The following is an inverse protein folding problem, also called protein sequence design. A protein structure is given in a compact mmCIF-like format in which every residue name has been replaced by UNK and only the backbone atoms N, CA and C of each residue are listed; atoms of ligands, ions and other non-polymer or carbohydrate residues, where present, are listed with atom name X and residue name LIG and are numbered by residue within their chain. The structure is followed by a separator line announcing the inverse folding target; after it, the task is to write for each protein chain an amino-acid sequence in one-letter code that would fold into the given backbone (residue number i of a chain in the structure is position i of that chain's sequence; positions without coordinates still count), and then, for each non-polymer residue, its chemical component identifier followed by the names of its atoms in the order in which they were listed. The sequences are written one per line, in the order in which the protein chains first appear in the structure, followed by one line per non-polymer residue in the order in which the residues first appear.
data_IF_246071398097
#
_entry.id   IF_246071398097
#
_cell.length_a   1.000
_cell.length_b   1.000
_cell.length_c   1.000
_cell.angle_alpha   90.00
_cell.angle_beta   90.00
_cell.angle_gamma   90.00
#
_symmetry.space_group_name_H-M   'P 1'
#
loop_
_entity.id
_entity.type
_entity.pdbx_description
1 polymer ?
#
# COMPACT_ATOMS: atom_id res chain seq x y z
N UNK A 1 -17.24 -33.90 -4.76
CA UNK A 1 -15.98 -33.42 -3.76
C UNK A 1 -15.23 -32.25 -4.91
N UNK A 2 -15.99 -30.91 -4.05
CA UNK A 2 -15.22 -29.76 -4.59
C UNK A 2 -13.84 -29.22 -3.93
N UNK A 3 -13.23 -29.85 -5.15
CA UNK A 3 -12.03 -28.60 -4.78
C UNK A 3 -11.93 -27.17 -5.26
N UNK A 4 -12.49 -26.27 -3.86
CA UNK A 4 -12.40 -24.71 -4.21
C UNK A 4 -11.42 -24.49 -4.75
N UNK A 5 -10.95 -24.38 -6.15
CA UNK A 5 -10.26 -23.75 -6.66
C UNK A 5 -10.42 -22.24 -6.28
N UNK A 6 -9.19 -21.64 -5.83
CA UNK A 6 -8.47 -20.37 -5.61
C UNK A 6 -9.69 -19.23 -5.57
N UNK A 7 -9.53 -18.85 -4.31
CA UNK A 7 -10.41 -17.33 -4.45
C UNK A 7 -9.11 -16.31 -4.67
N UNK A 8 -8.69 -16.30 -5.91
CA UNK A 8 -8.37 -15.08 -6.62
C UNK A 8 -9.40 -13.45 -5.83
N UNK A 9 -8.55 -13.46 -4.47
CA UNK A 9 -8.50 -12.08 -4.34
C UNK A 9 -8.31 -11.20 -4.99
N UNK A 10 -9.23 -9.80 -4.80
CA UNK A 10 -9.77 -8.87 -6.17
C UNK A 10 -8.25 -8.13 -5.62
N UNK A 11 -7.89 -8.41 -6.34
CA UNK A 11 -5.39 -7.52 -5.96
C UNK A 11 -5.59 -6.88 -7.14
N UNK A 12 -6.82 -6.32 -7.67
CA UNK A 12 -6.75 -5.16 -9.24
C UNK A 12 -7.89 -4.90 -9.46
N UNK A 13 -7.70 -3.53 -9.89
CA UNK A 13 -9.13 -2.64 -9.99
C UNK A 13 -10.13 -3.81 -11.04
N UNK A 14 -9.58 -4.26 -11.71
CA UNK A 14 -10.65 -5.16 -13.26
C UNK A 14 -11.30 -5.97 -12.58
N UNK A 15 -10.42 -7.20 -11.71
CA UNK A 15 -10.88 -8.48 -10.72
C UNK A 15 -11.90 -7.97 -9.85
N UNK A 16 -11.56 -6.63 -9.14
CA UNK A 16 -12.71 -6.10 -8.05
C UNK A 16 -14.27 -5.70 -8.80
N UNK A 17 -13.81 -5.11 -10.03
CA UNK A 17 -15.26 -4.52 -10.61
C UNK A 17 -15.88 -5.85 -11.57
N UNK A 18 -15.30 -6.72 -11.90
CA UNK A 18 -15.91 -8.57 -12.19
C UNK A 18 -16.40 -8.88 -11.50
N UNK A 19 -16.19 -8.89 -9.96
CA UNK A 19 -16.89 -9.59 -8.96
C UNK A 19 -18.17 -8.63 -8.60
N UNK A 20 -18.09 -7.51 -8.50
CA UNK A 20 -19.20 -6.52 -8.64
C UNK A 20 -20.24 -6.98 -9.59
N UNK A 21 -19.62 -6.38 -10.73
CA UNK A 21 -20.84 -7.08 -11.64
C UNK A 21 -21.17 -8.57 -11.81
N UNK A 22 -20.65 -9.09 -10.89
CA UNK A 22 -20.83 -10.94 -10.79
C UNK A 22 -22.03 -10.81 -9.84
N UNK A 23 -22.48 -9.51 -8.94
CA UNK A 23 -23.63 -9.70 -7.91
C UNK A 23 -22.85 -10.07 -6.40
N UNK A 24 -21.62 -10.38 -6.06
CA UNK A 24 -20.48 -11.16 -5.19
C UNK A 24 -20.56 -9.43 -4.26
N UNK A 25 -21.15 -10.25 -3.44
CA UNK A 25 -21.07 -8.98 -2.00
C UNK A 25 -19.84 -8.65 -1.42
N UNK A 26 -19.01 -7.10 -1.57
CA UNK A 26 -17.65 -6.75 -1.54
C UNK A 26 -18.11 -6.04 -0.55
N UNK A 27 -16.96 -6.26 0.57
CA UNK A 27 -16.94 -5.29 2.03
C UNK A 27 -15.53 -4.38 1.99
N UNK A 28 -15.86 -2.65 1.69
CA UNK A 28 -14.55 -2.28 2.07
C UNK A 28 -14.37 -1.77 3.35
N UNK A 29 -12.54 -1.30 3.47
CA UNK A 29 -12.26 -0.12 4.68
C UNK A 29 -11.78 0.43 4.20
N UNK A 30 -12.16 1.59 4.46
CA UNK A 30 -11.68 2.74 3.73
C UNK A 30 -10.33 3.63 4.94
N UNK A 31 -9.22 4.08 4.30
CA UNK A 31 -8.09 5.17 4.75
C UNK A 31 -7.86 5.72 4.27
N UNK A 32 -7.16 6.83 4.95
CA UNK A 32 -6.38 8.13 4.61
C UNK A 32 -5.61 8.60 5.60
N UNK A 33 -4.87 9.26 5.28
CA UNK A 33 -3.88 10.11 6.30
C UNK A 33 -2.96 9.04 7.16
N UNK A 34 -2.34 9.88 7.79
CA UNK A 34 -1.37 8.97 8.73
C UNK A 34 -1.50 9.81 10.34
N UNK A 35 -2.29 10.52 10.59
CA UNK A 35 -2.49 11.05 11.80
C UNK A 35 -2.45 9.87 12.85
N UNK A 36 -1.64 9.29 13.77
CA UNK A 36 -2.00 8.46 15.35
C UNK A 36 -3.22 8.73 16.02
N UNK A 37 -3.94 7.78 16.22
CA UNK A 37 -4.65 7.99 17.36
C UNK A 37 -4.26 8.78 18.74
N UNK A 38 -5.26 9.71 19.30
CA UNK A 38 -4.74 10.17 20.46
C UNK A 38 -3.69 8.92 21.57
N UNK A 39 -4.90 8.28 21.74
CA UNK A 39 -4.50 7.27 22.79
C UNK A 39 -3.62 6.03 22.29
N UNK A 40 -3.01 6.25 21.61
CA UNK A 40 -2.13 5.46 20.73
C UNK A 40 -2.62 3.85 20.42
N UNK A 41 -3.50 4.04 20.70
CA UNK A 41 -4.05 2.59 19.83
C UNK A 41 -3.85 2.43 18.68
N UNK A 42 -3.43 1.70 18.09
CA UNK A 42 -3.36 0.86 15.91
C UNK A 42 -4.68 1.34 15.57
N UNK A 43 -4.81 2.42 14.38
CA UNK A 43 -5.81 2.74 13.43
C UNK A 43 -5.50 2.23 12.23
N UNK A 44 -6.74 2.94 11.25
CA UNK A 44 -6.14 2.77 9.94
C UNK A 44 -4.83 3.75 9.11
N UNK A 45 -4.88 4.29 10.17
CA UNK A 45 -3.65 5.35 9.95
C UNK A 45 -2.23 4.73 9.56
N UNK A 46 -2.49 3.92 10.20
CA UNK A 46 -1.06 3.09 10.33
C UNK A 46 -0.80 2.40 8.69
N UNK A 47 -1.81 2.38 7.24
CA UNK A 47 -2.17 1.53 6.54
C UNK A 47 -1.44 2.87 5.52
N UNK A 48 -1.37 3.97 5.75
CA UNK A 48 -0.87 4.86 5.06
C UNK A 48 0.48 4.66 4.64
N UNK A 49 1.29 4.86 3.87
CA UNK A 49 2.82 4.98 3.57
C UNK A 49 3.79 5.96 4.18
N UNK A 50 2.93 7.42 4.49
CA UNK A 50 3.56 8.38 5.43
C UNK A 50 3.25 8.10 6.83
N UNK A 51 2.50 6.88 7.49
CA UNK A 51 2.84 6.61 8.81
C UNK A 51 4.42 6.47 9.29
N UNK A 52 5.02 7.16 10.48
CA UNK A 52 5.88 6.80 10.92
C UNK A 52 6.23 5.48 11.66
N UNK A 53 6.41 4.44 11.03
CA UNK A 53 6.80 3.09 11.66
C UNK A 53 7.89 2.70 11.23
N UNK A 54 9.04 2.99 11.62
CA UNK A 54 10.70 2.92 10.77
C UNK A 54 10.60 1.41 10.44
N UNK A 55 11.55 0.66 9.27
CA UNK A 55 12.06 -0.85 9.44
C UNK A 55 12.89 -0.74 8.77
N UNK A 56 14.04 -1.83 8.89
CA UNK A 56 15.13 -2.07 8.58
C UNK A 56 14.77 -3.10 7.19
N UNK A 57 15.52 -2.94 5.92
CA UNK A 57 15.94 -4.17 4.91
C UNK A 57 17.22 -4.29 4.78
N UNK A 58 17.84 -5.32 4.75
CA UNK A 58 19.06 -5.33 4.14
C UNK A 58 20.34 -4.17 5.00
N UNK A 59 20.33 -4.48 6.36
CA UNK A 59 20.87 -3.35 7.31
C UNK A 59 20.31 -1.96 7.03
N UNK A 60 19.78 -1.27 5.41
CA UNK A 60 19.32 0.23 6.09
C UNK A 60 17.76 -0.01 6.34
N UNK A 61 18.02 1.17 6.90
CA UNK A 61 16.86 1.91 7.59
C UNK A 61 15.74 2.55 7.03
N UNK A 62 14.51 2.47 6.69
CA UNK A 62 13.49 3.66 6.33
C UNK A 62 12.71 4.05 7.42
N UNK A 63 12.62 5.71 7.46
CA UNK A 63 11.41 6.34 8.43
C UNK A 63 9.93 5.45 7.99
N UNK A 64 9.45 5.73 6.90
CA UNK A 64 8.52 5.12 6.07
C UNK A 64 8.33 4.48 5.14
N UNK A 65 7.13 4.00 5.10
CA UNK A 65 7.32 3.26 3.41
C UNK A 65 7.62 4.16 2.57
N UNK A 66 7.08 5.04 2.02
CA UNK A 66 7.09 6.22 1.43
C UNK A 66 8.91 6.63 1.21
N UNK A 67 9.86 6.45 2.09
CA UNK A 67 10.71 6.23 2.38
C UNK A 67 11.54 4.81 1.50
N UNK A 68 10.86 3.94 1.96
CA UNK A 68 11.49 2.74 0.75
C UNK A 68 10.76 2.60 -0.48
N UNK A 69 9.75 3.48 -1.03
CA UNK A 69 9.17 3.20 -2.02
C UNK A 69 10.32 4.45 -2.95
N UNK A 70 10.72 5.58 -2.18
CA UNK A 70 11.15 6.39 -3.14
C UNK A 70 12.61 6.47 -3.28
N UNK A 71 13.29 5.18 -2.18
CA UNK A 71 14.66 4.99 -2.28
C UNK A 71 14.90 3.77 -3.36
N UNK A 72 13.65 2.69 -3.40
CA UNK A 72 13.61 1.71 -4.43
C UNK A 72 13.53 1.84 -5.71
N UNK A 73 12.80 3.22 -5.88
CA UNK A 73 12.48 4.29 -7.18
C UNK A 73 14.34 4.28 -7.75
N UNK A 74 15.01 4.91 -7.04
CA UNK A 74 16.10 5.69 -7.22
C UNK A 74 16.98 4.20 -7.77
N UNK A 75 16.68 3.16 -6.33
CA UNK A 75 17.40 2.27 -7.46
C UNK A 75 17.19 1.44 -8.77
N UNK A 76 15.65 1.38 -8.78
CA UNK A 76 15.49 0.73 -9.92
C UNK A 76 16.21 1.51 -11.05
N UNK A 77 16.12 3.09 -11.43
CA UNK A 77 16.29 3.73 -12.43
C UNK A 77 18.27 4.29 -12.23
N UNK A 78 18.74 3.34 -10.98
CA UNK A 78 20.24 3.41 -10.71
C UNK A 78 20.82 4.74 -10.78
N UNK A 79 20.18 5.74 -9.73
CA UNK A 79 20.19 6.84 -9.20
C UNK A 79 19.96 7.04 -7.75
N UNK A 80 21.43 6.71 -7.87
CA UNK A 80 22.71 6.78 -6.21
C UNK A 80 22.47 8.21 -5.63
N UNK A 81 22.13 8.84 -5.96
CA UNK A 81 21.77 10.55 -5.37
C UNK A 81 20.60 10.55 -4.80
N UNK A 82 19.81 10.33 -5.54
CA UNK A 82 18.56 10.50 -5.30
C UNK A 82 17.99 9.70 -4.55
N UNK A 83 18.56 8.02 -4.45
CA UNK A 83 18.48 6.89 -3.29
C UNK A 83 18.89 7.49 -1.88
N UNK A 84 20.21 8.35 -1.57
CA UNK A 84 20.73 8.90 -0.65
C UNK A 84 19.60 10.22 0.02
N UNK A 85 19.21 10.85 -1.46
CA UNK A 85 18.38 12.56 -0.59
C UNK A 85 17.42 11.70 -0.35
N UNK A 86 16.75 10.04 -0.17
CA UNK A 86 15.26 9.54 -0.41
C UNK A 86 15.55 9.08 0.95
N UNK A 87 16.82 8.28 1.27
CA UNK A 87 17.14 7.76 3.10
C UNK A 87 17.44 9.24 4.02
N UNK A 88 18.36 9.96 3.83
CA UNK A 88 18.29 11.49 4.45
C UNK A 88 17.23 12.16 4.94
N UNK A 89 15.81 11.80 3.99
CA UNK A 89 14.78 12.99 4.13
C UNK A 89 14.45 12.48 5.27
N UNK A 90 14.03 13.94 6.48
CA UNK A 90 13.52 13.83 8.10
C UNK A 90 11.74 13.69 7.66
N UNK A 91 11.39 13.59 6.41
CA UNK A 91 9.48 13.73 6.39
C UNK A 91 9.21 13.15 4.74
N UNK A 92 8.15 12.31 5.26
CA UNK A 92 7.69 11.50 3.52
C UNK A 92 7.80 12.50 2.76
N UNK A 93 7.18 13.63 2.62
CA UNK A 93 7.11 14.65 1.80
C UNK A 93 8.31 14.97 1.16
N UNK A 94 9.47 14.84 2.07
CA UNK A 94 10.97 15.30 1.15
C UNK A 94 11.46 14.19 0.36
N UNK A 95 11.20 13.13 1.04
CA UNK A 95 11.40 11.45 0.27
C UNK A 95 10.58 11.48 -0.75
N UNK A 96 9.61 11.58 -0.97
CA UNK A 96 8.16 12.14 -2.27
C UNK A 96 9.30 13.03 -3.12
N UNK A 97 9.91 13.92 -2.86
CA UNK A 97 10.56 15.48 -3.57
C UNK A 97 11.69 14.57 -4.31
N UNK A 98 12.67 14.08 -3.45
CA UNK A 98 13.42 13.07 -4.15
C UNK A 98 12.87 12.02 -5.14
N UNK A 99 12.21 11.43 -5.00
CA UNK A 99 11.47 10.33 -5.92
C UNK A 99 11.18 11.05 -6.95
N UNK A 100 10.35 12.14 -7.04
CA UNK A 100 10.32 13.13 -8.20
C UNK A 100 11.79 13.59 -8.95
N UNK A 101 12.64 13.14 -8.37
CA UNK A 101 13.84 14.17 -9.21
C UNK A 101 14.70 12.79 -9.63
N UNK A 102 14.88 11.86 -9.60
CA UNK A 102 15.40 10.21 -10.15
C UNK A 102 15.21 10.31 -11.71
N UNK A 103 16.53 10.27 -11.91
CA UNK A 103 16.95 10.43 -13.20
C UNK A 103 16.86 9.17 -14.06
N UNK A 104 17.16 9.17 -15.12
CA UNK A 104 16.68 8.05 -16.12
C UNK A 104 14.95 7.04 -16.05
N UNK A 105 14.36 8.10 -15.17
CA UNK A 105 12.99 7.50 -15.15
C UNK A 105 12.32 7.01 -16.41
N UNK A 106 11.60 5.88 -16.51
CA UNK A 106 10.96 5.45 -17.61
C UNK A 106 9.60 5.20 -16.58
N UNK A 107 8.58 5.84 -17.27
CA UNK A 107 7.31 5.49 -16.72
C UNK A 107 6.57 4.56 -16.77
N UNK A 108 7.06 3.43 -17.87
CA UNK A 108 6.61 2.11 -18.12
C UNK A 108 7.36 1.10 -17.50
N UNK A 109 8.48 1.26 -17.42
CA UNK A 109 9.29 0.49 -15.90
C UNK A 109 9.10 0.80 -15.05
N UNK A 110 8.30 1.98 -14.49
CA UNK A 110 7.69 2.15 -13.39
C UNK A 110 6.56 1.71 -12.90
N UNK A 111 5.61 1.93 -14.06
CA UNK A 111 4.29 1.42 -13.88
C UNK A 111 4.15 -0.17 -13.75
N UNK A 112 5.13 -0.76 -14.47
CA UNK A 112 5.11 -2.39 -14.39
C UNK A 112 5.82 -3.34 -12.49
N UNK A 113 6.90 -2.00 -12.39
CA UNK A 113 7.61 -2.36 -11.24
C UNK A 113 7.13 -1.79 -10.22
N UNK A 114 6.18 -0.98 -9.78
CA UNK A 114 5.56 0.03 -8.63
C UNK A 114 5.08 -0.88 -7.88
N UNK A 115 4.16 -1.69 -8.01
CA UNK A 115 3.01 -2.40 -7.07
C UNK A 115 3.85 -3.52 -6.37
N UNK A 116 4.89 -3.84 -6.93
CA UNK A 116 5.99 -4.88 -6.36
C UNK A 116 6.80 -4.59 -5.13
N UNK A 117 7.39 -3.00 -5.67
CA UNK A 117 8.29 -2.44 -4.61
C UNK A 117 7.13 -1.93 -3.31
N UNK A 118 6.13 -1.48 -3.84
CA UNK A 118 4.86 -1.22 -2.59
C UNK A 118 4.58 -2.31 -1.46
N UNK A 119 4.31 -3.78 -2.41
CA UNK A 119 3.96 -4.79 -1.61
C UNK A 119 5.05 -5.32 -0.44
N UNK A 120 6.55 -4.89 -1.03
CA UNK A 120 7.45 -5.83 -0.62
C UNK A 120 7.59 -4.43 0.90
N UNK A 121 7.67 -3.50 0.89
CA UNK A 121 7.79 -1.73 1.66
C UNK A 121 6.39 -2.36 2.81
N UNK A 122 5.69 -2.73 2.29
CA UNK A 122 4.68 -3.10 3.64
C UNK A 122 5.15 -4.10 3.83
N UNK A 123 5.18 -5.54 3.29
CA UNK A 123 5.62 -6.64 4.39
C UNK A 123 6.54 -6.40 5.31
N UNK A 124 7.49 -5.72 4.73
CA UNK A 124 9.06 -5.64 6.01
C UNK A 124 8.67 -4.58 6.94
N UNK A 125 7.46 -3.19 6.35
CA UNK A 125 6.98 -2.96 7.78
C UNK A 125 5.91 -3.53 8.24
N UNK A 126 5.38 -4.08 8.11
CA UNK A 126 4.03 -5.10 8.63
C UNK A 126 4.73 -6.07 9.80
N UNK A 127 5.95 -7.08 8.98
CA UNK A 127 6.41 -7.40 9.75
C UNK A 127 7.40 -7.40 11.06
N UNK A 128 7.81 -6.08 10.87
CA UNK A 128 8.62 -5.97 12.20
C UNK A 128 8.32 -5.02 12.78
N UNK A 129 6.15 -4.69 12.81
CA UNK A 129 5.83 -4.03 13.78
C UNK A 129 4.50 -5.26 14.34
N UNK A 130 4.66 -6.18 14.93
CA UNK A 130 3.34 -6.75 15.47
C UNK A 130 2.13 -6.39 15.75
N UNK A 131 2.18 -5.14 16.23
CA UNK A 131 0.81 -4.43 16.34
C UNK A 131 0.00 -3.68 15.05
N UNK A 132 0.94 -3.73 13.96
CA UNK A 132 0.19 -3.14 13.07
C UNK A 132 0.13 -4.23 11.84
N UNK A 133 1.19 -5.27 12.11
CA UNK A 133 0.93 -6.15 11.51
C UNK A 133 -0.81 -7.75 11.99
N UNK A 134 -0.89 -7.62 13.44
CA UNK A 134 -2.29 -7.81 13.76
C UNK A 134 -3.06 -6.99 13.10
N UNK A 135 -2.93 -5.35 12.94
CA UNK A 135 -3.95 -4.61 12.05
C UNK A 135 -4.38 -5.15 11.02
N UNK A 136 -3.60 -5.46 10.35
CA UNK A 136 -3.39 -5.49 8.98
C UNK A 136 -4.16 -7.28 8.68
N UNK A 137 -3.72 -7.77 9.23
CA UNK A 137 -4.31 -9.18 9.09
C UNK A 137 -6.01 -9.01 9.70
N UNK A 138 -5.70 -8.66 10.84
CA UNK A 138 -7.32 -8.28 11.41
C UNK A 138 -8.35 -7.51 10.34
N UNK A 139 -7.88 -6.93 9.11
CA UNK A 139 -8.81 -6.33 7.92
C UNK A 139 -9.51 -7.59 7.19
N UNK A 140 -8.91 -8.96 7.44
CA UNK A 140 -9.80 -9.71 6.95
C UNK A 140 -9.59 -10.04 5.66
N UNK A 141 -11.37 -9.90 4.76
CA UNK A 141 -11.37 -10.65 3.43
C UNK A 141 -11.84 -9.09 2.92
N UNK A 142 -11.58 -8.06 4.04
CA UNK A 142 -11.93 -6.55 3.00
C UNK A 142 -11.14 -5.91 1.98
N UNK A 143 -11.65 -5.07 1.34
CA UNK A 143 -10.70 -4.44 0.52
C UNK A 143 -10.41 -3.02 0.90
N UNK A 144 -9.54 -3.09 0.66
CA UNK A 144 -8.83 -1.76 1.48
C UNK A 144 -8.88 -0.95 0.37
N UNK A 145 -9.24 0.12 0.75
CA UNK A 145 -9.44 1.40 0.00
C UNK A 145 -8.71 3.22 0.55
N UNK A 146 -7.52 3.38 -0.11
CA UNK A 146 -7.06 4.26 0.21
C UNK A 146 -8.19 5.99 -0.44
N UNK A 147 -8.87 6.14 0.41
CA UNK A 147 -9.68 7.10 0.18
C UNK A 147 -9.48 8.55 -0.48
N UNK A 148 -8.26 8.99 -0.30
CA UNK A 148 -7.54 9.83 -0.47
C UNK A 148 -8.04 10.75 -2.23
N UNK A 149 -8.71 11.76 -2.03
CA UNK A 149 -9.10 12.78 -3.10
C UNK A 149 -8.15 13.18 -4.05
N UNK A 150 -6.90 13.43 -3.69
CA UNK A 150 -5.43 14.09 -3.67
C UNK A 150 -4.75 12.81 -4.69
N UNK A 151 -4.70 11.37 -4.13
CA UNK A 151 -4.13 10.41 -4.88
C UNK A 151 -5.02 9.43 -6.29
N UNK A 152 -4.83 9.94 -7.55
CA UNK A 152 -5.44 9.01 -8.57
C UNK A 152 -4.30 7.73 -8.59
N UNK A 153 -3.36 7.35 -8.39
CA UNK A 153 -2.82 6.29 -8.42
C UNK A 153 -2.39 5.09 -7.57
N UNK A 154 -2.05 5.78 -6.16
CA UNK A 154 -2.57 4.81 -5.12
C UNK A 154 -3.57 4.73 -4.24
N UNK A 155 -4.73 6.06 -4.65
CA UNK A 155 -5.69 6.20 -3.85
C UNK A 155 -7.14 6.18 -4.90
N UNK A 156 -8.27 6.14 -4.59
CA UNK A 156 -9.13 6.24 -5.52
C UNK A 156 -9.60 7.76 -5.93
N UNK A 157 -9.04 9.07 -5.75
CA UNK A 157 -9.13 9.92 -5.85
C UNK A 157 -10.73 10.53 -5.40
N UNK A 158 -11.32 10.07 -4.21
CA UNK A 158 -12.31 10.58 -3.58
C UNK A 158 -12.14 10.11 -2.25
N UNK A 159 -12.87 10.88 -1.25
CA UNK A 159 -12.96 10.99 -0.10
C UNK A 159 -13.51 9.55 0.50
N UNK A 160 -13.96 9.33 1.61
CA UNK A 160 -14.48 7.90 2.07
C UNK A 160 -16.16 8.31 2.24
N UNK A 161 -16.34 9.44 2.38
CA UNK A 161 -17.91 9.99 2.54
C UNK A 161 -18.60 9.79 1.23
N UNK A 162 -17.89 9.92 -0.01
CA UNK A 162 -18.13 10.14 -1.40
C UNK A 162 -19.47 8.66 -1.61
N UNK A 163 -20.59 9.40 -2.19
CA UNK A 163 -21.16 8.13 -2.50
C UNK A 163 -20.47 7.19 -3.45
N UNK A 164 -20.08 7.58 -4.30
CA UNK A 164 -18.97 6.78 -5.22
C UNK A 164 -17.81 6.05 -4.76
N UNK A 165 -17.62 6.44 -3.31
CA UNK A 165 -16.31 5.67 -2.60
C UNK A 165 -16.17 3.87 -2.32
N UNK A 166 -17.88 3.17 -2.50
CA UNK A 166 -17.83 2.06 -2.47
C UNK A 166 -18.27 1.36 -4.00
N UNK A 167 -17.72 2.66 -5.08
CA UNK A 167 -18.36 1.59 -6.41
C UNK A 167 -16.96 1.64 -7.28
N UNK A 168 -16.65 1.03 -7.06
CA UNK A 168 -14.90 0.36 -7.91
C UNK A 168 -15.40 1.24 -9.64
N UNK A 169 -16.23 1.32 -10.12
CA UNK A 169 -16.61 1.82 -11.63
C UNK A 169 -16.96 2.48 -11.32
N UNK A 170 -17.38 3.68 -10.30
CA UNK A 170 -17.08 5.48 -9.83
C UNK A 170 -15.83 5.69 -9.59
N UNK A 171 -14.85 4.91 -9.16
CA UNK A 171 -13.52 5.26 -8.43
C UNK A 171 -12.62 6.12 -9.97
N UNK A 172 -12.08 7.34 -9.62
CA UNK A 172 -11.30 7.81 -10.46
C UNK A 172 -10.06 7.73 -10.33
N UNK A 173 -9.20 7.10 -9.49
CA UNK A 173 -8.46 6.28 -9.37
C UNK A 173 -7.96 4.58 -9.17
N UNK A 174 -6.63 4.37 -8.91
CA UNK A 174 -6.26 3.04 -9.43
C UNK A 174 -6.61 1.93 -7.89
N UNK A 175 -6.77 2.84 -6.86
CA UNK A 175 -6.58 2.11 -5.68
C UNK A 175 -5.30 0.99 -5.03
N UNK A 176 -4.15 1.45 -5.71
CA UNK A 176 -2.81 0.51 -5.96
C UNK A 176 -2.14 0.32 -4.74
N UNK A 177 -2.56 1.40 -3.61
CA UNK A 177 -1.74 1.11 -2.31
C UNK A 177 -2.60 0.09 -1.57
N UNK A 178 -3.80 0.15 -1.78
CA UNK A 178 -5.16 -0.72 -1.05
C UNK A 178 -4.60 -2.03 -1.56
N UNK A 179 -4.51 -2.49 -2.94
CA UNK A 179 -4.26 -3.83 -3.13
C UNK A 179 -2.92 -4.54 -3.19
N UNK A 180 -1.86 -3.62 -2.70
CA UNK A 180 -0.68 -3.76 -2.36
C UNK A 180 -0.80 -4.17 -1.22
N UNK A 181 -1.47 -3.58 -0.07
CA UNK A 181 -1.72 -3.86 1.35
C UNK A 181 -2.11 -5.33 1.59
N UNK A 182 -3.62 -5.49 0.54
CA UNK A 182 -4.01 -6.81 0.42
C UNK A 182 -3.31 -8.24 0.29
N UNK A 183 -2.30 -7.66 -0.92
CA UNK A 183 -1.41 -8.52 -1.11
C UNK A 183 0.00 -9.05 -0.24
N UNK A 184 0.44 -8.04 0.25
CA UNK A 184 0.92 -8.10 2.09
C UNK A 184 0.44 -8.62 2.80
N UNK A 185 -1.28 -8.25 2.79
CA UNK A 185 -1.43 -8.93 3.64
C UNK A 185 -1.65 -11.05 3.89
N UNK A 186 -1.51 -10.76 2.77
CA UNK A 186 -1.92 -12.31 2.30
C UNK A 186 -0.55 -13.21 2.64
N UNK A 187 0.64 -11.98 2.10
CA UNK A 187 1.93 -12.95 1.92
C UNK A 187 2.41 -12.91 3.75
N UNK A 188 2.21 -11.98 4.39
CA UNK A 188 2.10 -12.44 6.16
C UNK A 188 1.35 -13.52 6.58
N UNK A 189 0.11 -13.58 6.45
CA UNK A 189 -0.94 -14.92 6.52
C UNK A 189 -0.28 -16.14 5.83
N UNK A 190 0.49 -16.33 5.08
CA UNK A 190 1.07 -17.13 4.93
C UNK A 190 2.32 -17.51 5.35
N UNK A 191 2.86 -16.48 6.06
CA UNK A 191 4.08 -16.94 7.05
C UNK A 191 3.73 -17.22 8.39
N UNK A 192 2.57 -17.45 8.81
CA UNK A 192 2.30 -17.69 9.97
C UNK A 192 2.30 -19.07 10.11
N UNK A 193 3.05 -19.88 10.97
CA UNK A 193 2.60 -21.20 11.62
C UNK A 193 1.16 -21.38 11.35
N UNK A 194 1.25 -22.26 10.75
CA UNK A 194 -0.64 -23.07 10.64
C UNK A 194 -0.74 -23.60 12.22
N UNK A 195 -1.50 -23.21 13.19
CA UNK A 195 -1.75 -23.52 14.26
C UNK A 195 -2.50 -24.71 14.45
#
# INVERSE_FOLDING_TARGET
MSVAAGRLACMDRDKLIAQVRAGERVTYMFFWGAVPRPDGQVSASCLSQWAHSPFVVDGVRYATAEHWMMASKARLFGDPEAERMALDATHPAEAKRAGGLVRGFDEDVWRRERSGIVRTGNVHKFAQHPGLGAFLLGTGERVLVEASPKDRIWGIGLTADDERAADPLRWRGLNLLGFALMEAREELRARQPTA
#
